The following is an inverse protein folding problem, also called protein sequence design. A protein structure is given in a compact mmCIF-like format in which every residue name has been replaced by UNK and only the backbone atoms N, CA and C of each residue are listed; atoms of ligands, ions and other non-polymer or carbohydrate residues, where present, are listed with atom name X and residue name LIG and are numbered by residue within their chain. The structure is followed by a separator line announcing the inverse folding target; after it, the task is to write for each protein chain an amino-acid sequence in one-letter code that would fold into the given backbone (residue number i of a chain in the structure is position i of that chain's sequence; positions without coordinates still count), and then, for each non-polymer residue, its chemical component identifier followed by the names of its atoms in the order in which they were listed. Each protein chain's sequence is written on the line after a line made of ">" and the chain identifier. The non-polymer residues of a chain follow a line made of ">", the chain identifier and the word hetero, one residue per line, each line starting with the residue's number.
data_IF_014651612283
#
_entry.id   IF_014651612283
#
_cell.length_a   1.000
_cell.length_b   1.000
_cell.length_c   1.000
_cell.angle_alpha   90.00
_cell.angle_beta   90.00
_cell.angle_gamma   90.00
#
_symmetry.space_group_name_H-M   'P 1'
#
loop_
_entity.id
_entity.type
_entity.pdbx_description
1 polymer ?
#
# COMPACT_ATOMS: atom_id res chain seq x y z
N UNK A 1 20.75 -1.19 -33.07
CA UNK A 1 19.85 -1.38 -31.94
C UNK A 1 18.91 -0.65 -31.80
N UNK A 2 17.56 -0.23 -31.22
CA UNK A 2 16.93 0.67 -30.42
C UNK A 2 17.95 1.40 -29.09
N UNK A 3 17.97 2.86 -29.11
CA UNK A 3 18.84 3.06 -28.03
C UNK A 3 18.18 3.75 -27.02
N UNK A 4 17.81 2.94 -25.84
CA UNK A 4 17.25 3.39 -24.60
C UNK A 4 17.40 4.86 -23.75
N UNK A 5 17.12 5.49 -23.48
CA UNK A 5 17.56 6.60 -22.36
C UNK A 5 17.34 6.88 -21.12
N UNK A 6 17.25 7.53 -20.39
CA UNK A 6 17.02 8.25 -19.25
C UNK A 6 15.44 8.84 -19.09
N UNK A 7 14.21 8.27 -18.76
CA UNK A 7 13.08 8.93 -18.91
C UNK A 7 12.95 9.99 -18.28
N UNK A 8 12.26 11.13 -19.28
CA UNK A 8 12.41 12.21 -18.59
C UNK A 8 10.82 12.42 -18.43
N UNK A 9 9.51 12.45 -19.08
CA UNK A 9 8.25 12.21 -19.46
C UNK A 9 7.30 11.14 -19.13
N UNK A 10 6.16 11.53 -18.78
CA UNK A 10 4.70 10.40 -18.45
C UNK A 10 4.81 9.60 -19.75
N UNK A 11 4.89 10.43 -21.52
CA UNK A 11 5.28 9.71 -22.68
C UNK A 11 5.66 8.87 -22.86
N UNK A 12 7.37 9.11 -22.49
CA UNK A 12 8.25 8.32 -22.69
C UNK A 12 8.04 6.66 -21.64
N UNK A 13 7.86 7.25 -20.60
CA UNK A 13 7.41 6.13 -19.63
C UNK A 13 6.41 4.97 -19.99
N UNK A 14 5.30 5.53 -20.66
CA UNK A 14 4.08 4.69 -21.21
C UNK A 14 4.69 3.91 -22.39
N UNK A 15 5.35 4.89 -23.27
CA UNK A 15 6.31 3.59 -24.57
C UNK A 15 7.19 2.73 -23.96
N UNK A 16 7.80 2.96 -22.70
CA UNK A 16 9.06 2.24 -22.00
C UNK A 16 7.96 1.12 -21.89
N UNK A 17 7.18 0.92 -21.06
CA UNK A 17 6.06 0.02 -20.34
C UNK A 17 5.55 -0.92 -21.74
N UNK A 18 4.87 0.12 -22.64
CA UNK A 18 4.20 -1.27 -23.91
C UNK A 18 5.80 -1.48 -24.51
N UNK A 19 6.87 -1.17 -24.91
CA UNK A 19 7.90 -1.76 -25.28
C UNK A 19 8.60 -3.14 -24.31
N UNK A 20 8.66 -2.87 -23.25
CA UNK A 20 8.82 -3.99 -21.97
C UNK A 20 7.89 -5.29 -21.98
N UNK A 21 6.32 -4.94 -22.35
CA UNK A 21 5.54 -5.81 -22.43
C UNK A 21 5.76 -6.48 -23.46
N UNK A 22 5.95 -6.18 -24.95
CA UNK A 22 6.64 -6.56 -26.14
C UNK A 22 7.42 -7.39 -26.01
N UNK A 23 8.70 -7.20 -25.56
CA UNK A 23 9.69 -7.69 -25.52
C UNK A 23 9.50 -9.05 -24.76
N UNK A 24 8.81 -9.11 -23.11
CA UNK A 24 8.68 -10.31 -22.21
C UNK A 24 7.91 -11.02 -23.03
N UNK A 25 6.69 -10.54 -23.97
CA UNK A 25 5.96 -11.66 -24.98
C UNK A 25 7.00 -12.62 -25.81
N UNK A 26 7.38 -12.07 -26.15
CA UNK A 26 8.89 -12.32 -27.39
C UNK A 26 9.70 -13.43 -27.14
N UNK A 27 10.78 -12.73 -25.69
CA UNK A 27 11.26 -13.17 -24.94
C UNK A 27 11.05 -14.58 -24.60
N UNK A 28 9.28 -14.95 -23.98
CA UNK A 28 8.47 -16.09 -23.21
C UNK A 28 8.80 -17.18 -25.00
N UNK A 29 8.36 -16.65 -26.22
CA UNK A 29 8.46 -17.52 -27.14
C UNK A 29 9.89 -18.00 -27.54
N UNK A 30 11.12 -17.01 -27.33
CA UNK A 30 12.15 -17.29 -27.88
C UNK A 30 12.92 -16.71 -27.05
N UNK A 31 13.99 -17.85 -26.09
CA UNK A 31 14.67 -16.56 -25.49
C UNK A 31 15.82 -16.31 -25.60
N UNK A 32 16.45 -15.90 -25.69
CA UNK A 32 18.09 -15.06 -26.23
C UNK A 32 18.69 -13.99 -24.66
N UNK A 33 19.81 -14.01 -25.16
CA UNK A 33 20.29 -12.72 -24.40
C UNK A 33 20.15 -11.43 -24.38
N UNK A 34 19.93 -11.19 -25.88
CA UNK A 34 20.26 -9.63 -26.13
C UNK A 34 18.39 -8.85 -25.41
N UNK A 35 17.85 -10.23 -25.75
CA UNK A 35 16.37 -9.41 -25.24
C UNK A 35 16.68 -9.53 -23.67
N UNK A 36 16.46 -10.33 -22.84
CA UNK A 36 17.01 -10.33 -21.31
C UNK A 36 17.99 -8.94 -20.88
N UNK A 37 18.94 -8.87 -21.52
CA UNK A 37 20.06 -7.49 -21.64
C UNK A 37 19.03 -6.31 -21.74
N UNK A 38 18.09 -6.37 -23.05
CA UNK A 38 17.42 -5.00 -23.23
C UNK A 38 16.19 -4.86 -21.99
N UNK A 39 15.43 -6.12 -21.69
CA UNK A 39 14.43 -6.12 -20.53
C UNK A 39 15.07 -5.71 -19.06
N UNK A 40 16.47 -5.92 -18.99
CA UNK A 40 16.44 -5.85 -17.88
C UNK A 40 17.11 -4.24 -17.56
N UNK A 41 17.80 -3.67 -18.89
CA UNK A 41 18.13 -2.31 -18.95
C UNK A 41 16.37 -1.69 -19.02
N UNK A 42 15.47 -1.85 -19.91
CA UNK A 42 14.13 -1.16 -19.87
C UNK A 42 13.55 -1.18 -18.38
N UNK A 43 13.61 -1.93 -17.53
CA UNK A 43 12.98 -2.36 -16.15
C UNK A 43 13.43 -1.32 -15.72
N UNK A 44 15.04 -1.26 -15.61
CA UNK A 44 15.79 -0.15 -14.75
C UNK A 44 15.70 1.19 -14.95
N UNK A 45 15.03 1.47 -16.14
CA UNK A 45 14.61 3.00 -16.71
C UNK A 45 13.58 3.71 -16.26
N UNK A 46 12.76 2.28 -15.96
CA UNK A 46 11.68 2.34 -15.75
C UNK A 46 11.15 2.41 -14.12
N UNK A 47 12.04 1.70 -13.38
CA UNK A 47 12.27 1.80 -11.84
C UNK A 47 12.47 3.08 -11.29
N UNK A 48 13.74 3.37 -12.18
CA UNK A 48 14.27 4.73 -11.80
C UNK A 48 13.45 5.87 -11.92
N UNK A 49 12.30 5.85 -13.07
CA UNK A 49 11.35 6.68 -13.50
C UNK A 49 10.48 7.10 -11.81
N UNK A 50 10.16 5.61 -11.92
CA UNK A 50 9.05 5.44 -10.87
C UNK A 50 9.19 6.31 -9.32
N UNK A 51 10.18 6.06 -9.00
CA UNK A 51 11.39 6.24 -7.65
C UNK A 51 11.51 7.61 -7.52
N UNK A 52 11.88 8.22 -8.62
CA UNK A 52 11.87 9.82 -8.69
C UNK A 52 10.19 10.78 -9.26
N UNK A 53 9.45 10.10 -10.02
CA UNK A 53 7.78 10.97 -10.26
C UNK A 53 6.80 9.76 -9.35
N UNK A 54 7.18 9.30 -8.57
CA UNK A 54 6.08 8.73 -7.38
C UNK A 54 5.01 9.38 -6.86
N UNK A 55 3.65 10.03 -7.63
CA UNK A 55 2.65 10.61 -6.80
C UNK A 55 1.80 9.35 -6.07
N UNK A 56 2.26 7.93 -6.06
CA UNK A 56 2.17 7.45 -4.94
C UNK A 56 2.52 7.82 -3.21
N UNK A 57 3.84 8.05 -3.53
CA UNK A 57 3.54 9.24 -2.05
C UNK A 57 2.71 9.64 -1.42
N UNK A 58 1.61 10.10 -1.87
CA UNK A 58 0.35 10.84 -1.70
C UNK A 58 -0.70 10.00 -1.11
N UNK A 59 -0.84 9.10 -1.37
CA UNK A 59 -1.96 7.64 -1.29
C UNK A 59 -2.11 7.40 0.07
N UNK A 60 -2.65 7.48 1.07
CA UNK A 60 -2.94 7.06 2.15
C UNK A 60 -3.35 5.78 2.30
N UNK A 61 -2.38 5.19 3.13
CA UNK A 61 -2.73 3.80 3.39
C UNK A 61 -3.54 2.95 3.45
N UNK A 62 -4.98 3.08 3.99
CA UNK A 62 -6.23 2.53 4.17
C UNK A 62 -7.22 2.75 2.78
N UNK A 63 -6.91 3.76 2.12
CA UNK A 63 -7.27 4.57 0.60
C UNK A 63 -6.72 2.98 -0.45
N UNK A 64 -4.97 3.08 -0.25
CA UNK A 64 -4.54 2.35 -0.99
C UNK A 64 -4.89 0.78 -1.08
N UNK A 65 -4.96 0.32 0.44
CA UNK A 65 -5.28 -1.12 0.69
C UNK A 65 -6.68 -1.06 -0.10
N UNK A 66 -7.91 -0.57 -0.03
CA UNK A 66 -8.81 -0.82 -0.53
C UNK A 66 -8.59 -0.73 -2.07
N UNK A 67 -8.17 0.06 -2.56
CA UNK A 67 -7.92 0.26 -3.99
C UNK A 67 -7.41 -0.99 -4.70
N UNK A 68 -6.24 -1.53 -3.98
CA UNK A 68 -5.30 -2.65 -4.46
C UNK A 68 -6.33 -3.97 -3.94
N UNK A 69 -7.54 -3.84 -3.30
CA UNK A 69 -8.15 -4.87 -3.00
C UNK A 69 -8.97 -4.94 -4.12
N UNK A 70 -9.48 -4.00 -4.69
CA UNK A 70 -10.92 -3.64 -5.53
C UNK A 70 -9.97 -4.30 -6.70
N UNK A 71 -8.86 -3.90 -7.62
CA UNK A 71 -8.46 -3.89 -8.62
C UNK A 71 -8.11 -5.60 -8.73
N UNK A 72 -7.68 -6.40 -7.37
CA UNK A 72 -7.59 -7.96 -7.48
C UNK A 72 -8.80 -8.68 -7.32
N UNK A 73 -9.76 -7.93 -7.04
CA UNK A 73 -10.82 -8.86 -7.02
C UNK A 73 -11.20 -9.29 -5.17
N UNK A 74 -10.72 -8.88 -4.33
CA UNK A 74 -10.19 -9.51 -2.59
C UNK A 74 -11.27 -8.86 -2.22
N UNK A 75 -11.75 -9.82 -1.54
CA UNK A 75 -12.86 -9.99 -0.42
C UNK A 75 -12.38 -9.45 0.92
N UNK A 76 -12.85 -8.62 1.96
CA UNK A 76 -12.39 -8.97 3.10
C UNK A 76 -11.61 -9.91 3.98
N UNK A 77 -12.49 -11.52 3.19
CA UNK A 77 -12.34 -12.54 3.99
C UNK A 77 -11.11 -13.07 3.68
N UNK A 78 -10.35 -13.00 2.47
CA UNK A 78 -9.33 -13.46 1.95
C UNK A 78 -7.89 -12.68 2.39
N UNK A 79 -8.54 -11.41 2.19
CA UNK A 79 -7.17 -10.39 2.79
C UNK A 79 -7.05 -10.51 4.11
N UNK A 80 -8.14 -10.91 4.98
CA UNK A 80 -8.22 -11.33 6.68
C UNK A 80 -7.40 -12.72 6.61
N UNK A 81 -7.41 -13.11 6.10
CA UNK A 81 -6.85 -15.13 6.16
C UNK A 81 -5.31 -14.89 5.76
N UNK A 82 -5.17 -13.96 4.60
CA UNK A 82 -3.43 -13.55 4.08
C UNK A 82 -2.98 -12.36 5.02
N UNK A 83 -3.70 -12.03 6.18
CA UNK A 83 -2.79 -11.17 7.15
C UNK A 83 -3.13 -11.89 8.25
N UNK A 84 -3.20 -12.97 8.61
CA UNK A 84 -3.51 -13.98 10.06
C UNK A 84 -4.23 -13.24 10.72
N UNK A 85 -5.40 -12.52 10.40
CA UNK A 85 -6.55 -11.90 11.56
C UNK A 85 -7.86 -12.06 10.88
N UNK A 86 -8.51 -11.44 12.26
CA UNK A 86 -9.55 -12.11 12.14
C UNK A 86 -10.51 -10.33 11.04
N UNK A 87 -11.55 -11.26 10.39
CA UNK A 87 -12.37 -10.25 9.12
C UNK A 87 -12.77 -9.31 9.88
N UNK A 88 -13.21 -9.04 11.09
CA UNK A 88 -13.50 -7.74 12.06
C UNK A 88 -12.30 -6.82 12.31
N UNK A 89 -11.57 -7.36 12.22
CA UNK A 89 -10.08 -6.93 12.63
C UNK A 89 -9.57 -5.86 11.70
N UNK A 90 -9.71 -6.73 10.20
CA UNK A 90 -9.47 -5.99 9.25
C UNK A 90 -10.51 -4.80 8.82
N UNK A 91 -11.49 -5.06 9.18
CA UNK A 91 -12.86 -4.08 9.33
C UNK A 91 -12.94 -3.11 9.45
N UNK A 92 -12.07 -3.31 10.83
CA UNK A 92 -11.86 -1.71 11.45
C UNK A 92 -10.57 -1.00 11.02
N UNK A 93 -9.54 -1.56 10.45
CA UNK A 93 -8.67 -1.08 10.11
C UNK A 93 -8.97 -0.42 8.87
N UNK A 94 -9.91 -1.38 7.97
CA UNK A 94 -10.69 -0.56 6.74
C UNK A 94 -11.52 0.45 6.89
N UNK A 95 -11.92 0.81 8.22
CA UNK A 95 -12.94 1.91 8.73
C UNK A 95 -11.85 2.82 9.62
N UNK A 96 -10.47 2.86 9.73
CA UNK A 96 -9.39 3.31 10.36
C UNK A 96 -9.92 3.77 11.84
N UNK A 97 -10.66 2.66 12.64
CA UNK A 97 -10.60 2.51 14.06
C UNK A 97 -9.19 1.77 14.54
N UNK A 98 -8.45 1.13 13.81
CA UNK A 98 -7.13 0.69 13.76
C UNK A 98 -6.25 0.74 13.20
N UNK A 99 -4.71 1.14 13.42
CA UNK A 99 -3.46 1.24 12.11
C UNK A 99 -3.42 -0.20 12.29
N UNK A 100 -2.41 -0.58 10.80
CA UNK A 100 -1.78 -1.31 10.39
C UNK A 100 -0.59 -1.42 11.36
N UNK A 101 0.09 -3.06 11.34
CA UNK A 101 0.83 -3.81 12.36
C UNK A 101 1.87 -3.69 11.34
N UNK A 102 3.16 -3.79 11.88
CA UNK A 102 4.32 -4.20 11.33
C UNK A 102 3.94 -5.33 10.27
N UNK A 103 3.85 -6.39 11.31
CA UNK A 103 3.15 -7.72 10.33
C UNK A 103 2.69 -7.56 9.35
N UNK A 104 1.60 -6.81 9.69
CA UNK A 104 0.50 -6.48 7.88
C UNK A 104 0.89 -5.51 6.89
N UNK A 105 1.81 -4.61 7.17
CA UNK A 105 2.53 -3.82 6.29
C UNK A 105 3.64 -5.15 5.47
N UNK A 106 4.34 -5.57 6.48
CA UNK A 106 5.04 -6.99 5.69
C UNK A 106 4.37 -7.48 4.59
N UNK A 107 3.63 -8.79 5.21
CA UNK A 107 2.72 -9.71 4.54
C UNK A 107 1.91 -8.48 2.90
N UNK A 108 1.80 -7.14 3.25
CA UNK A 108 0.97 -6.26 2.22
C UNK A 108 2.00 -6.43 1.22
N UNK A 109 3.11 -5.51 1.83
CA UNK A 109 4.23 -5.39 0.63
C UNK A 109 4.99 -6.64 -0.18
N UNK A 110 4.61 -8.13 0.85
CA UNK A 110 5.52 -8.96 -0.31
C UNK A 110 4.16 -9.82 -1.11
N UNK A 111 2.76 -9.20 -0.32
CA UNK A 111 1.82 -9.55 -2.07
C UNK A 111 1.56 -8.71 -2.59
N UNK A 112 1.64 -7.63 -2.70
CA UNK A 112 1.17 -6.47 -3.53
C UNK A 112 2.60 -5.82 -4.07
N UNK A 113 4.07 -6.85 -3.91
CA UNK A 113 5.08 -6.40 -4.68
C UNK A 113 5.69 -4.90 -4.23
N UNK A 114 4.84 -4.30 -3.43
CA UNK A 114 5.00 -2.84 -3.50
C UNK A 114 6.09 -2.30 -1.96
N UNK A 115 6.72 -1.28 -2.48
CA UNK A 115 7.62 -1.02 -1.36
C UNK A 115 6.42 -1.03 0.76
N UNK A 116 7.41 -1.35 1.57
CA UNK A 116 6.68 -1.01 3.17
C UNK A 116 6.08 0.44 3.45
N UNK A 117 7.11 1.04 2.37
CA UNK A 117 7.23 2.56 3.23
C UNK A 117 5.40 3.12 2.66
N UNK A 118 5.04 2.20 1.81
CA UNK A 118 3.77 2.44 0.79
C UNK A 118 2.40 2.00 1.62
N UNK A 119 2.04 1.39 2.64
CA UNK A 119 1.75 0.96 3.85
C UNK A 119 2.08 1.80 4.47
N UNK A 120 3.07 2.25 5.46
CA UNK A 120 4.26 2.53 6.70
C UNK A 120 3.71 4.23 6.77
N UNK A 121 3.06 4.85 6.19
CA UNK A 121 2.78 6.49 6.16
C UNK A 121 1.82 6.48 7.47
N UNK A 122 2.04 8.01 8.00
CA UNK A 122 1.18 8.46 8.92
C UNK A 122 -0.52 8.74 8.18
N UNK A 123 -1.34 7.67 9.24
CA UNK A 123 -2.74 8.61 9.09
C UNK A 123 -3.59 8.71 10.02
N UNK A 124 -4.61 9.46 10.45
CA UNK A 124 -5.60 9.77 11.47
C UNK A 124 -6.70 8.28 11.46
N UNK A 125 -6.68 8.26 12.96
CA UNK A 125 -7.58 6.91 13.31
C UNK A 125 -8.71 7.81 13.94
N UNK A 126 -9.65 7.30 13.18
CA UNK A 126 -10.91 7.82 13.60
C UNK A 126 -11.56 7.56 14.86
N UNK A 127 -11.38 8.47 16.20
CA UNK A 127 -11.30 8.42 17.13
C UNK A 127 -13.61 7.76 17.62
N UNK A 128 -13.37 6.71 18.38
CA UNK A 128 -14.56 6.22 18.74
C UNK A 128 -15.29 7.28 19.30
N UNK A 129 -16.07 7.79 18.66
CA UNK A 129 -16.99 9.33 19.37
C UNK A 129 -17.05 9.46 20.73
N UNK A 130 -16.85 10.72 21.26
CA UNK A 130 -16.49 11.08 22.31
C UNK A 130 -18.29 10.90 23.48
N UNK A 131 -19.23 10.03 22.87
CA UNK A 131 -20.52 9.81 23.33
C UNK A 131 -21.04 9.38 24.46
N UNK A 132 -20.18 7.74 24.73
CA UNK A 132 -20.20 7.40 25.33
C UNK A 132 -19.44 7.46 26.21
N UNK A 133 -18.24 8.42 26.40
CA UNK A 133 -17.77 8.50 27.80
C UNK A 133 -18.77 9.60 28.70
N UNK A 134 -19.54 10.65 28.18
CA UNK A 134 -20.22 11.66 29.16
C UNK A 134 -21.33 11.20 30.17
N UNK A 135 -21.78 9.83 29.57
CA UNK A 135 -22.77 9.02 30.05
C UNK A 135 -22.83 8.17 31.41
N UNK A 136 -21.18 7.92 31.83
CA UNK A 136 -21.11 6.84 32.53
C UNK A 136 -20.08 7.84 34.18
N UNK A 137 -19.98 8.98 33.77
CA UNK A 137 -19.24 9.83 34.46
C UNK A 137 -19.43 10.89 35.18
N UNK A 138 -21.03 10.53 35.93
CA UNK A 138 -21.50 11.41 37.14
C UNK A 138 -21.92 10.63 38.20
N UNK A 139 -21.01 10.10 39.12
CA UNK A 139 -21.06 9.51 40.12
C UNK A 139 -19.88 9.14 40.92
N UNK A 140 -19.33 10.29 41.82
CA UNK A 140 -18.24 9.58 42.86
C UNK A 140 -17.17 10.47 43.13
N UNK A 141 -17.72 11.89 44.05
CA UNK A 141 -16.34 11.89 44.97
C UNK A 141 -16.92 13.56 45.38
N UNK A 142 -17.58 13.77 45.99
CA UNK A 142 -17.95 14.90 46.92
C UNK A 142 -18.40 14.27 48.04
N UNK A 143 -17.32 14.04 49.00
CA UNK A 143 -17.65 13.61 50.74
C UNK A 143 -15.82 13.30 50.28
N UNK A 144 -15.19 13.55 51.14
CA UNK A 144 -15.21 14.19 52.88
C UNK A 144 -13.66 15.24 53.10
N UNK A 145 -13.63 16.23 53.51
CA UNK A 145 -13.09 16.22 55.25
C UNK A 145 -11.74 15.52 55.19
N UNK A 146 -10.33 16.56 55.63
CA UNK A 146 -10.49 17.20 57.04
C UNK A 146 -8.77 17.53 56.80
N UNK A 147 -8.65 18.75 57.50
CA UNK A 147 -7.74 19.43 58.71
C UNK A 147 -6.14 19.68 57.52
N UNK A 148 -5.61 20.70 57.43
CA UNK A 148 -4.32 20.85 58.71
C UNK A 148 -5.03 22.50 59.01
#
# INVERSE_FOLDING_TARGET
>A
MKNFTIIRSENQYLNYCDELEKLSNEYSKNPNQDLIDLIDTITLLIENYDESNSTFEESEPIQLLKFLMQENNLNQKELAETLEISKGHLSDILNYKKGLSKNMIRSLSERFKMQQSAFNRPYELKSVSNNQLKSAGLRNSQKETEKV
#
